data_IF_195150858196
#
_entry.id   IF_195150858196
#
_cell.length_a   1.000
_cell.length_b   1.000
_cell.length_c   1.000
_cell.angle_alpha   90.00
_cell.angle_beta   90.00
_cell.angle_gamma   90.00
#
_symmetry.space_group_name_H-M   'P 1'
#
loop_
_entity.id
_entity.type
_entity.pdbx_description
1 polymer ?
#
# COMPACT_ATOMS: atom_id res chain seq x y z
N UNK A 1 -8.40 6.38 33.86
CA UNK A 1 -8.23 6.40 33.90
C UNK A 1 -7.89 5.74 33.19
N UNK A 2 -7.75 6.28 33.43
CA UNK A 2 -7.68 5.79 32.51
C UNK A 2 -8.14 5.40 31.61
N UNK A 3 -8.33 5.08 31.83
CA UNK A 3 -7.70 4.61 31.37
C UNK A 3 -7.82 4.67 30.17
N UNK A 4 -8.72 4.49 30.43
CA UNK A 4 -9.07 4.52 29.07
C UNK A 4 -8.79 5.25 27.89
N UNK A 5 -8.33 5.59 27.60
CA UNK A 5 -8.17 6.09 26.67
C UNK A 5 -7.67 5.93 25.35
N UNK A 6 -6.77 4.76 25.52
CA UNK A 6 -6.30 3.90 24.49
C UNK A 6 -7.14 3.54 23.75
N UNK A 7 -8.73 3.10 24.07
CA UNK A 7 -9.54 2.77 23.16
C UNK A 7 -9.68 3.64 21.96
N UNK A 8 -9.36 4.86 22.41
CA UNK A 8 -9.62 6.05 21.28
C UNK A 8 -9.05 5.90 19.86
N UNK A 9 -7.78 5.11 20.02
CA UNK A 9 -6.97 4.67 18.99
C UNK A 9 -7.45 3.47 18.26
N UNK A 10 -7.61 3.95 16.77
CA UNK A 10 -7.97 3.05 15.60
C UNK A 10 -7.15 1.81 15.55
N UNK A 11 -7.87 0.70 15.13
CA UNK A 11 -6.83 -0.25 15.23
C UNK A 11 -6.36 -0.24 13.69
N UNK A 12 -5.27 -0.85 13.58
CA UNK A 12 -4.99 -1.65 12.03
C UNK A 12 -4.17 -1.91 12.25
N UNK A 13 -4.38 -3.32 10.56
CA UNK A 13 -3.86 -4.77 10.50
C UNK A 13 -2.61 -4.58 10.55
N UNK A 14 -1.77 -5.51 11.28
CA UNK A 14 -0.23 -5.98 10.92
C UNK A 14 -0.01 -7.08 10.21
N UNK A 15 -1.39 -8.23 9.72
CA UNK A 15 -0.73 -9.39 9.01
C UNK A 15 -1.71 -9.47 8.33
N UNK A 16 -1.34 -10.24 7.17
CA UNK A 16 -2.65 -10.72 6.22
C UNK A 16 -2.48 -12.35 6.16
N UNK A 17 -3.57 -12.63 6.45
CA UNK A 17 -3.31 -14.32 5.61
C UNK A 17 -3.85 -14.71 4.58
N UNK A 18 -3.08 -15.21 3.58
CA UNK A 18 -3.32 -15.20 2.09
C UNK A 18 -3.52 -16.93 2.18
N UNK A 19 -4.35 -17.19 1.26
CA UNK A 19 -4.71 -18.29 1.03
C UNK A 19 -3.77 -19.02 -0.23
N UNK A 20 -2.99 -20.23 -0.03
CA UNK A 20 -2.15 -20.92 -0.78
C UNK A 20 -2.62 -21.93 -0.76
N UNK A 21 -3.06 -22.58 -1.75
CA UNK A 21 -3.83 -23.91 -1.63
C UNK A 21 -4.56 -24.12 -0.37
N UNK A 22 -3.63 -25.05 0.26
CA UNK A 22 -4.75 -25.48 1.71
C UNK A 22 -4.22 -25.04 2.73
N UNK A 23 -3.50 -24.21 2.44
CA UNK A 23 -2.61 -23.48 3.91
C UNK A 23 -3.64 -21.75 3.60
N UNK A 24 -3.16 -21.52 5.16
CA UNK A 24 -3.16 -19.64 5.16
C UNK A 24 -1.86 -19.45 5.36
N UNK A 25 -1.21 -18.56 4.64
CA UNK A 25 0.17 -18.37 5.23
C UNK A 25 -0.26 -16.45 5.82
N UNK A 26 0.69 -16.39 6.40
CA UNK A 26 0.42 -15.04 7.21
C UNK A 26 1.40 -14.35 6.79
N UNK A 27 1.32 -12.83 6.47
CA UNK A 27 2.32 -12.31 5.96
C UNK A 27 2.34 -10.96 6.76
N UNK A 28 3.45 -9.94 6.87
CA UNK A 28 3.32 -9.16 7.97
C UNK A 28 2.95 -7.93 6.94
N UNK A 29 2.49 -7.25 7.44
CA UNK A 29 2.23 -5.54 6.31
C UNK A 29 3.50 -5.58 6.47
N UNK A 30 4.70 -5.21 6.85
CA UNK A 30 5.94 -4.63 7.02
C UNK A 30 6.63 -5.32 5.85
N UNK A 31 6.43 -6.66 5.61
CA UNK A 31 6.82 -7.66 3.98
C UNK A 31 6.28 -6.62 3.03
N UNK A 32 4.95 -6.19 2.78
CA UNK A 32 4.52 -5.77 2.13
C UNK A 32 4.62 -4.19 0.63
N UNK A 33 4.93 -4.90 -0.43
CA UNK A 33 5.68 -3.86 -1.25
C UNK A 33 4.41 -2.67 -1.32
N UNK A 34 3.32 -3.49 -2.34
CA UNK A 34 1.81 -2.52 -2.77
C UNK A 34 1.03 -3.95 -2.88
N UNK A 35 -0.25 -3.43 -3.41
CA UNK A 35 -1.15 -3.71 -3.10
C UNK A 35 -1.72 -3.45 -4.81
N UNK A 36 -2.03 -4.70 -5.79
CA UNK A 36 -2.08 -4.16 -7.15
C UNK A 36 -3.67 -4.84 -7.67
N UNK A 37 -4.40 -4.15 -8.45
CA UNK A 37 -5.58 -4.66 -8.97
C UNK A 37 -5.65 -4.48 -10.59
N UNK A 38 -5.86 -5.64 -10.97
CA UNK A 38 -5.97 -5.18 -12.59
C UNK A 38 -7.32 -6.54 -12.63
N UNK A 39 -7.82 -6.28 -13.90
CA UNK A 39 -9.13 -6.99 -14.55
C UNK A 39 -9.88 -7.52 -13.28
N UNK A 40 -10.24 -7.14 -12.37
CA UNK A 40 -10.96 -7.00 -11.05
C UNK A 40 -10.40 -8.44 -10.45
N UNK A 41 -8.85 -8.99 -10.13
CA UNK A 41 -7.91 -9.82 -9.67
C UNK A 41 -7.01 -8.15 -8.85
N UNK A 42 -6.64 -8.67 -7.74
CA UNK A 42 -5.54 -7.95 -6.71
C UNK A 42 -4.62 -8.50 -5.91
N UNK A 43 -3.84 -8.34 -5.79
CA UNK A 43 -2.71 -8.95 -5.71
C UNK A 43 -1.82 -8.45 -4.67
N UNK A 44 -1.51 -8.78 -4.18
CA UNK A 44 -0.28 -8.15 -2.75
C UNK A 44 0.83 -8.62 -3.29
N UNK A 45 1.70 -7.64 -2.98
CA UNK A 45 3.53 -7.66 -3.76
C UNK A 45 4.10 -7.81 -2.75
N UNK A 46 4.92 -8.68 -2.25
CA UNK A 46 6.12 -8.64 -1.41
C UNK A 46 7.41 -8.03 -1.10
N UNK A 47 8.45 -8.05 -0.66
CA UNK A 47 9.64 -6.98 -0.50
C UNK A 47 10.51 -8.01 -1.21
N UNK A 48 10.26 -9.07 -1.29
CA UNK A 48 10.67 -10.05 -1.96
C UNK A 48 10.45 -10.29 -3.46
N UNK A 49 10.15 -9.42 -3.70
CA UNK A 49 9.32 -9.70 -5.47
C UNK A 49 7.84 -10.94 -5.48
N UNK A 50 8.00 -12.03 -4.52
CA UNK A 50 6.67 -12.66 -4.98
C UNK A 50 5.79 -12.14 -4.86
N UNK A 51 4.38 -12.39 -5.61
CA UNK A 51 2.92 -12.19 -5.27
C UNK A 51 2.31 -12.84 -4.95
N UNK A 52 1.12 -12.92 -4.29
CA UNK A 52 -0.28 -13.84 -4.35
C UNK A 52 -1.61 -12.96 -4.45
N UNK A 53 -1.96 -13.97 -5.01
CA UNK A 53 -3.97 -13.30 -5.15
C UNK A 53 -4.23 -12.72 -4.12
N UNK A 54 -5.28 -11.94 -3.78
CA UNK A 54 -5.78 -11.61 -2.70
C UNK A 54 -7.49 -11.19 -3.03
N UNK A 55 -7.80 -11.97 -2.34
CA UNK A 55 -9.69 -11.31 -3.08
C UNK A 55 -10.13 -10.61 -1.97
N UNK A 56 -9.75 -9.09 -2.43
CA UNK A 56 -10.54 -8.16 -1.36
C UNK A 56 -10.29 -7.00 -2.41
N UNK A 57 -10.90 -6.04 -2.52
CA UNK A 57 -11.35 -4.68 -3.41
C UNK A 57 -9.64 -3.76 -2.62
N UNK A 58 -9.77 -3.32 -3.49
CA UNK A 58 -8.19 -1.52 -2.78
C UNK A 58 -9.56 -0.72 -1.84
N UNK A 59 -10.31 -0.47 -2.42
CA UNK A 59 -11.39 0.46 -0.71
C UNK A 59 -11.30 -0.87 -0.18
N UNK A 60 -11.21 -2.38 0.12
CA UNK A 60 -11.53 -2.70 1.46
C UNK A 60 -10.27 -2.84 1.76
N UNK A 61 -8.79 -3.19 1.27
CA UNK A 61 -7.69 -3.17 1.91
C UNK A 61 -7.34 -2.06 2.94
N UNK A 62 -7.77 -0.63 1.90
CA UNK A 62 -7.16 0.75 2.33
C UNK A 62 -7.78 0.89 3.30
N UNK A 63 -8.85 0.49 3.62
CA UNK A 63 -9.39 0.55 5.07
C UNK A 63 -8.95 0.23 6.36
N UNK A 64 -8.68 -0.78 6.13
CA UNK A 64 -7.71 -1.48 7.46
C UNK A 64 -6.38 -1.68 7.46
N UNK A 65 -5.42 -0.63 6.50
CA UNK A 65 -4.50 0.02 6.56
C UNK A 65 -3.84 1.21 7.41
N UNK A 66 -2.72 1.05 8.10
CA UNK A 66 -2.28 2.12 8.67
C UNK A 66 -2.05 3.25 7.56
N UNK A 67 -2.65 4.51 7.87
CA UNK A 67 -2.73 5.92 6.60
C UNK A 67 -1.14 6.53 6.57
N UNK A 68 -0.72 6.01 7.52
CA UNK A 68 1.16 6.59 7.84
C UNK A 68 2.12 5.75 7.17
N UNK A 69 1.16 4.36 7.08
CA UNK A 69 2.31 3.45 6.45
C UNK A 69 1.99 2.85 4.67
N UNK A 70 0.66 3.09 4.48
CA UNK A 70 0.11 3.04 3.22
C UNK A 70 -0.76 4.39 2.55
N UNK A 71 -0.75 4.41 1.79
CA UNK A 71 -1.21 5.09 0.34
C UNK A 71 -2.27 4.70 -0.78
N UNK A 72 -3.20 5.12 -0.64
CA UNK A 72 -3.60 5.11 -2.26
C UNK A 72 -3.15 5.85 -3.64
N UNK A 73 -1.99 5.42 -4.20
CA UNK A 73 -1.66 5.76 -5.39
C UNK A 73 -2.45 6.15 -6.40
N UNK A 74 -3.30 5.24 -6.83
CA UNK A 74 -3.90 5.92 -7.85
C UNK A 74 -5.03 4.16 -7.83
N UNK A 75 -5.62 4.38 -9.10
CA UNK A 75 -7.22 3.22 -9.02
C UNK A 75 -6.58 2.06 -8.82
N UNK A 76 -5.58 1.92 -9.40
CA UNK A 76 -4.84 0.42 -9.43
C UNK A 76 -3.90 -0.38 -8.48
N UNK A 77 -3.47 1.10 -7.27
CA UNK A 77 -2.35 0.77 -6.67
C UNK A 77 -2.93 1.33 -5.33
N UNK A 78 -2.15 1.08 -4.34
CA UNK A 78 -1.87 0.73 -2.62
C UNK A 78 -0.38 0.46 -2.54
N UNK A 79 0.09 1.55 -2.02
CA UNK A 79 1.89 1.56 -1.75
C UNK A 79 2.34 1.89 -0.84
N UNK A 80 3.70 0.71 0.05
CA UNK A 80 4.12 0.92 1.32
C UNK A 80 4.98 2.18 1.56
N UNK A 81 5.00 2.82 2.19
CA UNK A 81 6.07 4.14 1.99
C UNK A 81 7.10 3.54 1.61
N UNK A 82 7.58 2.76 2.97
CA UNK A 82 8.63 2.08 3.34
C UNK A 82 9.54 1.30 1.79
N UNK A 83 8.71 1.42 0.94
CA UNK A 83 8.87 0.43 -0.20
C UNK A 83 9.28 1.50 -1.56
N UNK A 84 9.57 2.76 -1.33
CA UNK A 84 9.05 3.69 -2.63
C UNK A 84 10.94 4.18 -2.28
N UNK A 85 11.29 3.86 -3.63
CA UNK A 85 12.89 3.65 -3.65
C UNK A 85 12.91 5.13 -4.21
N UNK A 86 12.20 5.88 -5.22
CA UNK A 86 12.37 6.73 -5.82
C UNK A 86 11.48 7.28 -6.73
N UNK A 87 11.00 8.90 -6.65
CA UNK A 87 10.44 9.64 -7.64
C UNK A 87 10.60 10.57 -8.35
N UNK A 88 10.07 10.46 -9.66
CA UNK A 88 10.37 11.33 -10.61
C UNK A 88 9.51 12.00 -11.13
N UNK A 89 9.70 13.39 -11.87
CA UNK A 89 8.93 14.42 -11.93
C UNK A 89 8.68 13.82 -13.17
N UNK A 90 7.36 14.05 -13.38
CA UNK A 90 6.64 13.78 -14.67
C UNK A 90 5.82 14.61 -15.83
N UNK A 91 5.58 14.24 -17.15
CA UNK A 91 4.50 14.93 -17.53
C UNK A 91 3.22 15.60 -16.79
N UNK A 92 2.78 16.75 -17.35
CA UNK A 92 1.59 17.04 -16.79
C UNK A 92 1.39 17.11 -15.10
N UNK A 93 2.37 17.48 -14.50
CA UNK A 93 2.89 17.62 -12.82
C UNK A 93 2.04 16.43 -12.62
N UNK A 94 2.30 15.06 -13.06
CA UNK A 94 2.06 14.11 -12.38
C UNK A 94 3.31 13.28 -11.78
N UNK A 95 3.53 12.84 -11.03
CA UNK A 95 4.85 12.11 -10.47
C UNK A 95 4.52 10.74 -11.07
N UNK A 96 5.79 9.78 -11.02
CA UNK A 96 5.96 8.63 -11.54
C UNK A 96 6.82 8.04 -9.89
N UNK A 97 6.44 7.26 -9.55
CA UNK A 97 6.86 6.69 -8.27
C UNK A 97 7.63 5.10 -8.32
N UNK A 98 8.83 5.12 -7.97
CA UNK A 98 9.12 3.68 -8.24
C UNK A 98 9.56 2.81 -7.07
N UNK A 99 9.39 1.46 -6.85
CA UNK A 99 9.21 0.99 -5.86
C UNK A 99 10.41 -0.03 -5.83
N UNK A 100 10.73 -0.64 -4.76
CA UNK A 100 12.22 -0.92 -4.32
C UNK A 100 11.69 -2.77 -5.23
N UNK A 101 10.42 -2.93 -6.10
CA UNK A 101 10.28 -4.01 -6.34
C UNK A 101 10.01 -3.84 -7.79
N UNK A 102 10.15 -5.12 -8.72
CA UNK A 102 9.16 -4.93 -10.31
C UNK A 102 7.64 -5.30 -9.74
N UNK A 103 6.97 -4.15 -10.45
CA UNK A 103 5.81 -4.03 -10.45
C UNK A 103 5.23 -4.41 -12.21
N UNK A 104 4.15 -4.74 -12.41
CA UNK A 104 3.27 -4.83 -13.71
C UNK A 104 3.11 -3.90 -14.43
N UNK A 105 2.97 -2.61 -13.82
CA UNK A 105 2.98 -1.27 -14.66
C UNK A 105 3.37 -0.20 -13.80
N UNK A 106 3.80 0.87 -14.50
CA UNK A 106 4.22 2.46 -13.68
C UNK A 106 3.59 2.61 -12.81
N UNK A 107 3.49 3.47 -12.10
CA UNK A 107 2.60 3.90 -10.81
C UNK A 107 2.61 5.38 -11.06
N UNK A 108 1.72 5.74 -11.56
CA UNK A 108 2.18 7.56 -11.91
C UNK A 108 0.77 7.88 -10.25
N UNK A 109 1.22 8.79 -10.08
CA UNK A 109 0.41 9.83 -8.82
C UNK A 109 0.16 10.83 -9.78
N UNK A 110 -1.04 11.61 -9.55
CA UNK A 110 -2.18 12.61 -10.53
C UNK A 110 -1.65 14.20 -10.32
N UNK A 111 -1.52 15.15 -11.07
CA UNK A 111 -1.09 15.86 -10.32
C UNK A 111 -2.19 16.65 -9.11
N UNK A 112 -3.36 16.29 -9.19
CA UNK A 112 -4.47 16.91 -7.81
C UNK A 112 -3.97 16.18 -6.41
N UNK A 113 -3.08 14.96 -6.85
CA UNK A 113 -2.53 13.99 -5.65
C UNK A 113 -1.23 14.34 -5.45
N UNK A 114 0.02 14.59 -5.81
CA UNK A 114 1.69 14.92 -5.76
C UNK A 114 1.37 15.76 -4.67
N UNK A 115 0.86 16.94 -4.27
CA UNK A 115 1.15 17.35 -2.58
C UNK A 115 0.97 16.54 -1.76
N UNK A 116 -0.68 15.94 -1.33
CA UNK A 116 -0.47 15.16 -0.68
C UNK A 116 0.72 14.11 -0.53
N UNK A 117 0.82 13.80 -1.48
CA UNK A 117 1.30 12.43 -1.41
C UNK A 117 3.65 12.82 -1.30
N UNK A 118 4.15 14.00 -1.36
CA UNK A 118 5.09 14.49 -1.06
C UNK A 118 4.83 14.34 0.53
N UNK A 119 4.07 15.40 0.82
CA UNK A 119 3.75 15.45 2.65
C UNK A 119 3.55 14.27 3.16
N UNK A 120 3.08 13.10 2.66
CA UNK A 120 2.44 12.01 3.10
C UNK A 120 4.10 10.94 3.13
N UNK A 121 4.89 11.27 1.78
CA UNK A 121 6.18 10.74 2.21
C UNK A 121 7.38 11.05 3.21
N UNK A 122 7.37 12.34 3.41
CA UNK A 122 7.93 12.43 4.07
C UNK A 122 7.59 12.63 5.82
N UNK A 123 5.66 12.67 6.43
CA UNK A 123 5.66 12.46 7.32
C UNK A 123 5.85 11.24 7.93
N UNK A 124 6.37 11.62 9.47
CA UNK A 124 6.45 10.65 10.56
C UNK A 124 5.18 10.43 11.29
N UNK A 125 4.28 10.85 10.91
CA UNK A 125 3.16 10.38 11.56
C UNK A 125 2.01 10.31 11.02
#
# INVERSE_FOLDING_TARGET
SQLTQLSTTPKYKDKLLIPVKDKLLPISLKDVSCFYTADKNTYVYLKTGNSYPYAKTLEQIISSLSPADFIRANKQFIISRDSVKDITIWFDSRLLVTLDIEVPERIYISKNKASEFKSWIVSLE
#
